data_IF_890074310260
#
_entry.id   IF_890074310260
#
_cell.length_a   1.000
_cell.length_b   1.000
_cell.length_c   1.000
_cell.angle_alpha   90.00
_cell.angle_beta   90.00
_cell.angle_gamma   90.00
#
_symmetry.space_group_name_H-M   'P 1'
#
loop_
_entity.id
_entity.type
_entity.pdbx_description
1 polymer ?
#
# COMPACT_ATOMS: atom_id res chain seq x y z
N UNK A 1 -4.05 1.92 -28.68
CA UNK A 1 -3.08 2.50 -29.49
C UNK A 1 -2.45 0.56 -29.37
N UNK A 2 -3.28 -0.28 -30.34
CA UNK A 2 -3.35 -1.47 -30.09
C UNK A 2 -1.60 -2.37 -30.48
N UNK A 3 -0.81 -1.67 -31.26
CA UNK A 3 0.27 -1.74 -31.73
C UNK A 3 1.66 -1.70 -31.17
N UNK A 4 1.61 -2.00 -29.79
CA UNK A 4 2.62 -1.83 -28.79
C UNK A 4 2.86 -3.40 -27.83
N UNK A 5 1.80 -4.35 -28.46
CA UNK A 5 1.53 -5.33 -27.07
C UNK A 5 2.96 -6.67 -27.49
N UNK A 6 3.51 -6.03 -28.19
CA UNK A 6 4.94 -7.79 -28.20
C UNK A 6 6.39 -6.94 -28.60
N UNK A 7 6.63 -5.45 -28.43
CA UNK A 7 8.15 -5.14 -28.61
C UNK A 7 8.58 -6.07 -26.87
N UNK A 8 9.96 -5.82 -26.95
CA UNK A 8 10.65 -6.56 -25.94
C UNK A 8 11.52 -5.10 -25.25
N UNK A 9 10.99 -4.85 -23.64
CA UNK A 9 11.29 -4.05 -23.07
C UNK A 9 12.45 -4.03 -22.14
N UNK A 10 13.42 -3.25 -21.47
CA UNK A 10 14.27 -3.72 -20.69
C UNK A 10 14.81 -2.33 -19.78
N UNK A 11 14.27 -2.79 -18.63
CA UNK A 11 14.61 -1.90 -17.42
C UNK A 11 15.84 -2.47 -16.14
N UNK A 12 16.39 -1.31 -15.49
CA UNK A 12 16.80 -2.00 -14.47
C UNK A 12 16.31 -2.53 -13.38
N UNK A 13 15.83 -3.71 -12.64
CA UNK A 13 14.83 -4.15 -12.09
C UNK A 13 15.63 -3.87 -10.46
N UNK A 14 16.73 -3.69 -10.05
CA UNK A 14 17.38 -3.63 -8.69
C UNK A 14 17.51 -1.91 -8.22
N UNK A 15 17.71 -1.42 -7.02
CA UNK A 15 17.47 0.20 -6.81
C UNK A 15 18.82 0.71 -7.18
N UNK A 16 18.73 2.18 -7.25
CA UNK A 16 19.58 2.60 -7.91
C UNK A 16 20.39 3.05 -6.69
N UNK A 17 22.34 2.46 -6.97
CA UNK A 17 22.68 3.00 -5.84
C UNK A 17 23.77 1.90 -6.03
N UNK A 18 25.31 1.71 -4.90
CA UNK A 18 26.09 1.01 -4.98
C UNK A 18 25.32 -0.80 -4.22
N UNK A 19 25.56 -1.47 -5.00
CA UNK A 19 25.35 -2.89 -4.54
C UNK A 19 26.52 -3.72 -5.18
N UNK A 20 26.80 -5.10 -4.30
CA UNK A 20 27.14 -6.42 -4.69
C UNK A 20 26.49 -6.44 -5.97
N UNK A 21 25.45 -6.42 -6.56
CA UNK A 21 24.70 -7.20 -7.52
C UNK A 21 23.62 -5.60 -8.34
N UNK A 22 23.40 -6.09 -9.20
CA UNK A 22 22.73 -5.15 -10.11
C UNK A 22 22.13 -5.90 -11.17
N UNK A 23 20.78 -5.56 -11.26
CA UNK A 23 19.64 -6.69 -12.60
C UNK A 23 19.68 -5.73 -13.67
N UNK A 24 19.65 -6.24 -14.52
CA UNK A 24 18.76 -5.74 -15.75
C UNK A 24 18.17 -7.24 -16.72
N UNK A 25 16.43 -6.76 -16.38
CA UNK A 25 15.57 -7.18 -16.91
C UNK A 25 15.09 -7.19 -18.46
N UNK A 26 15.12 -7.89 -19.25
CA UNK A 26 14.07 -7.59 -20.37
C UNK A 26 12.76 -8.63 -20.33
N UNK A 27 11.90 -8.06 -20.89
CA UNK A 27 10.62 -8.79 -21.17
C UNK A 27 10.28 -9.06 -22.80
N UNK A 28 9.79 -9.80 -22.98
CA UNK A 28 8.83 -9.74 -24.50
C UNK A 28 9.51 -11.14 -25.71
N UNK A 29 9.08 -10.96 -26.95
CA UNK A 29 9.02 -11.91 -27.53
C UNK A 29 11.01 -12.02 -28.06
N UNK A 30 11.60 -10.71 -28.23
CA UNK A 30 12.54 -11.02 -28.97
C UNK A 30 13.74 -10.70 -27.43
N UNK A 31 13.31 -11.02 -26.19
CA UNK A 31 14.17 -10.85 -25.04
C UNK A 31 15.51 -11.77 -25.15
N UNK A 32 14.61 -13.25 -25.60
CA UNK A 32 16.31 -14.51 -25.99
C UNK A 32 17.19 -13.61 -27.19
N UNK A 33 16.60 -13.56 -27.94
CA UNK A 33 16.93 -12.83 -29.60
C UNK A 33 17.60 -11.94 -28.84
N UNK A 34 17.71 -10.95 -28.46
CA UNK A 34 18.62 -9.47 -27.88
C UNK A 34 19.95 -9.99 -26.72
N UNK A 35 18.86 -10.35 -25.86
CA UNK A 35 20.36 -11.28 -24.81
C UNK A 35 21.35 -12.04 -25.53
N UNK A 36 20.96 -13.07 -26.76
CA UNK A 36 22.11 -14.14 -26.95
C UNK A 36 22.67 -12.98 -27.96
N UNK A 37 23.04 -11.79 -28.25
CA UNK A 37 23.54 -11.14 -29.13
C UNK A 37 24.80 -10.63 -28.01
N UNK A 38 24.32 -10.12 -26.76
CA UNK A 38 24.80 -9.20 -26.24
C UNK A 38 25.91 -10.45 -25.13
N UNK A 39 25.33 -11.51 -24.91
CA UNK A 39 26.13 -12.25 -23.93
C UNK A 39 26.87 -13.42 -24.67
N UNK A 40 28.12 -13.82 -24.19
CA UNK A 40 28.87 -14.33 -24.78
C UNK A 40 29.13 -15.88 -23.79
N UNK A 41 28.52 -17.15 -23.83
CA UNK A 41 28.34 -18.06 -22.80
C UNK A 41 27.57 -19.63 -23.49
N UNK A 42 26.68 -20.23 -22.92
CA UNK A 42 25.93 -21.20 -23.14
C UNK A 42 25.06 -19.87 -24.43
N UNK A 43 24.77 -21.10 -25.43
CA UNK A 43 23.46 -20.44 -26.27
C UNK A 43 22.55 -20.67 -25.44
N UNK A 44 21.86 -19.40 -25.09
CA UNK A 44 20.30 -19.11 -24.31
C UNK A 44 19.33 -19.38 -25.34
N UNK A 45 19.01 -19.98 -26.31
CA UNK A 45 18.03 -20.91 -27.00
C UNK A 45 17.84 -21.97 -26.56
N UNK A 46 19.05 -22.79 -25.96
CA UNK A 46 18.94 -24.01 -26.20
C UNK A 46 19.33 -24.31 -24.65
N UNK A 47 19.29 -23.42 -23.78
CA UNK A 47 19.18 -23.52 -21.72
C UNK A 47 17.95 -24.41 -21.95
N UNK A 48 17.62 -24.65 -20.28
CA UNK A 48 16.38 -24.81 -19.83
C UNK A 48 15.86 -23.41 -19.16
N UNK A 49 14.28 -23.88 -19.46
CA UNK A 49 13.88 -22.24 -18.62
C UNK A 49 14.32 -22.65 -16.80
N UNK A 50 14.17 -21.46 -16.19
CA UNK A 50 14.61 -21.08 -15.32
C UNK A 50 15.94 -21.53 -14.37
N UNK A 51 16.83 -21.02 -15.42
CA UNK A 51 18.41 -21.32 -15.59
C UNK A 51 19.32 -20.35 -15.13
N UNK A 52 20.03 -20.66 -14.21
CA UNK A 52 21.29 -19.52 -14.16
C UNK A 52 22.36 -19.80 -15.10
N UNK A 53 23.44 -18.59 -16.30
CA UNK A 53 23.72 -19.29 -17.05
C UNK A 53 25.39 -18.07 -16.93
N UNK A 54 26.37 -18.45 -16.84
CA UNK A 54 27.29 -18.21 -16.07
C UNK A 54 28.00 -17.78 -17.90
N UNK A 55 28.54 -16.27 -17.92
CA UNK A 55 29.34 -16.12 -19.37
C UNK A 55 29.40 -14.43 -19.17
N UNK A 56 29.97 -13.46 -20.03
CA UNK A 56 30.32 -12.11 -20.38
C UNK A 56 29.23 -11.55 -21.15
N UNK A 57 29.16 -10.44 -20.72
CA UNK A 57 28.10 -9.33 -21.44
C UNK A 57 29.40 -8.64 -22.43
N UNK A 58 29.63 -8.65 -23.63
CA UNK A 58 30.10 -8.16 -24.76
C UNK A 58 29.36 -7.13 -25.92
N UNK A 59 30.27 -6.13 -26.04
CA UNK A 59 29.49 -5.15 -27.17
C UNK A 59 29.59 -5.88 -28.42
N UNK A 60 28.69 -5.78 -29.20
CA UNK A 60 28.93 -7.19 -30.52
C UNK A 60 29.73 -6.22 -31.56
N UNK A 61 29.47 -4.94 -31.70
CA UNK A 61 30.41 -3.33 -32.47
C UNK A 61 31.96 -3.65 -32.07
N UNK A 62 31.89 -3.42 -30.96
CA UNK A 62 33.60 -3.31 -30.83
C UNK A 62 34.01 -4.16 -29.87
N UNK A 63 33.58 -5.52 -29.45
CA UNK A 63 34.02 -6.76 -28.90
C UNK A 63 34.56 -6.34 -27.96
N UNK A 64 34.31 -5.01 -27.03
CA UNK A 64 34.58 -5.05 -25.34
C UNK A 64 33.75 -5.24 -24.39
N UNK A 65 34.53 -6.64 -23.91
CA UNK A 65 33.95 -7.51 -22.52
C UNK A 65 33.64 -5.97 -21.88
N UNK A 66 32.44 -6.38 -21.03
CA UNK A 66 31.50 -4.94 -20.49
C UNK A 66 31.17 -5.69 -18.96
N UNK A 67 31.33 -6.68 -18.91
CA UNK A 67 31.03 -7.15 -17.56
C UNK A 67 31.02 -8.90 -17.57
N UNK A 68 31.50 -9.29 -16.18
CA UNK A 68 31.30 -10.83 -15.73
C UNK A 68 29.76 -11.09 -15.44
N UNK A 69 29.40 -12.37 -15.85
CA UNK A 69 27.34 -11.80 -15.22
C UNK A 69 26.64 -13.55 -15.05
N UNK A 70 26.19 -13.58 -14.35
CA UNK A 70 25.42 -14.48 -14.48
C UNK A 70 23.52 -14.34 -15.48
N UNK A 71 23.02 -15.62 -16.09
CA UNK A 71 22.31 -14.75 -16.71
C UNK A 71 21.07 -15.72 -16.56
N UNK A 72 19.71 -14.83 -16.33
CA UNK A 72 18.64 -16.36 -15.86
C UNK A 72 18.08 -15.91 -17.27
N UNK A 73 17.50 -17.19 -17.44
CA UNK A 73 16.65 -17.78 -18.86
C UNK A 73 15.39 -18.17 -18.31
N UNK A 74 14.43 -16.91 -18.40
CA UNK A 74 12.81 -17.36 -18.12
C UNK A 74 11.94 -17.99 -19.45
N UNK A 75 11.54 -18.97 -19.86
CA UNK A 75 10.64 -19.27 -21.09
C UNK A 75 9.21 -18.29 -20.45
N UNK A 76 7.87 -18.30 -21.44
CA UNK A 76 6.99 -18.38 -21.04
C UNK A 76 6.04 -19.63 -20.95
N UNK A 77 5.06 -19.62 -20.29
CA UNK A 77 4.34 -19.03 -19.63
C UNK A 77 4.72 -18.34 -18.23
N UNK A 78 5.39 -19.48 -17.97
CA UNK A 78 5.94 -19.38 -16.16
C UNK A 78 6.91 -18.37 -15.56
N UNK A 79 6.63 -16.90 -16.81
CA UNK A 79 7.75 -15.28 -16.06
C UNK A 79 6.90 -14.63 -15.64
N UNK A 80 7.05 -13.71 -14.25
CA UNK A 80 6.04 -12.69 -13.90
C UNK A 80 5.64 -11.69 -14.96
N UNK A 81 5.29 -11.65 -16.08
CA UNK A 81 5.06 -10.97 -17.33
C UNK A 81 3.92 -12.07 -18.44
N UNK A 82 4.62 -12.95 -17.71
CA UNK A 82 4.06 -14.62 -18.68
C UNK A 82 4.72 -14.50 -20.00
N UNK A 83 5.46 -13.51 -20.31
CA UNK A 83 6.22 -13.43 -21.40
C UNK A 83 7.91 -13.61 -21.40
N UNK A 84 8.27 -14.40 -22.53
CA UNK A 84 9.79 -14.75 -22.31
C UNK A 84 10.73 -13.53 -21.78
N UNK A 85 11.27 -14.01 -20.40
CA UNK A 85 12.21 -13.17 -19.29
C UNK A 85 13.44 -13.28 -19.55
N UNK A 86 14.53 -12.73 -19.81
CA UNK A 86 15.82 -12.74 -19.50
C UNK A 86 16.39 -11.84 -18.27
N UNK A 87 17.16 -12.26 -16.86
CA UNK A 87 17.37 -11.13 -16.39
C UNK A 87 19.14 -11.53 -16.41
N UNK A 88 19.96 -10.42 -16.44
CA UNK A 88 21.54 -10.29 -16.59
C UNK A 88 21.80 -9.51 -14.80
N UNK A 89 22.41 -10.74 -14.06
CA UNK A 89 22.59 -10.01 -12.90
C UNK A 89 24.17 -9.50 -13.07
N UNK A 90 24.72 -8.80 -13.10
CA UNK A 90 25.74 -7.54 -13.10
C UNK A 90 26.31 -7.37 -11.91
N UNK A 91 27.72 -6.73 -11.73
CA UNK A 91 28.20 -6.02 -10.89
C UNK A 91 27.14 -5.06 -10.39
N UNK A 92 27.07 -4.46 -9.47
CA UNK A 92 25.94 -3.49 -8.65
C UNK A 92 26.36 -1.96 -8.76
N UNK A 93 27.53 -1.85 -10.25
CA UNK A 93 27.38 -0.52 -10.00
C UNK A 93 27.05 0.53 -11.27
N UNK A 94 26.56 1.11 -10.50
CA UNK A 94 25.60 2.35 -11.66
C UNK A 94 26.01 2.70 -13.08
N UNK A 95 27.40 2.65 -13.22
CA UNK A 95 27.81 2.78 -14.42
C UNK A 95 27.66 1.59 -15.08
N UNK A 96 28.15 0.24 -15.01
CA UNK A 96 28.14 -1.17 -15.40
C UNK A 96 26.78 -1.61 -15.62
N UNK A 97 25.72 -1.19 -14.81
CA UNK A 97 24.24 -1.39 -14.96
C UNK A 97 23.54 -1.16 -15.98
N UNK A 98 23.97 0.64 -15.94
CA UNK A 98 23.80 1.53 -16.93
C UNK A 98 23.81 1.06 -18.66
N UNK A 99 25.40 1.14 -18.54
CA UNK A 99 26.10 0.62 -20.08
C UNK A 99 25.48 -0.67 -20.90
N UNK A 100 25.33 -1.92 -19.36
CA UNK A 100 24.24 -2.76 -20.26
C UNK A 100 22.96 -2.49 -20.59
N UNK A 101 22.27 -1.97 -19.69
CA UNK A 101 20.20 -1.45 -20.42
C UNK A 101 20.98 -0.85 -21.72
N UNK A 102 21.60 0.11 -21.75
CA UNK A 102 21.81 0.69 -22.89
C UNK A 102 22.38 0.11 -23.87
N UNK A 103 22.88 -0.90 -24.17
CA UNK A 103 23.39 -1.98 -25.03
C UNK A 103 21.88 -2.81 -25.22
N UNK A 104 21.52 -3.30 -24.01
CA UNK A 104 20.01 -4.15 -24.76
C UNK A 104 19.25 -3.24 -25.45
N UNK A 105 19.05 -1.63 -24.84
CA UNK A 105 18.47 -1.27 -25.99
C UNK A 105 18.84 -0.82 -27.46
N UNK A 106 19.91 -0.76 -27.67
CA UNK A 106 20.98 -0.67 -29.20
C UNK A 106 20.33 -2.07 -29.91
N UNK A 107 20.64 -2.88 -29.16
CA UNK A 107 20.01 -4.90 -30.00
C UNK A 107 18.42 -4.46 -30.39
N UNK A 108 17.92 -4.02 -29.94
CA UNK A 108 16.53 -3.98 -30.12
C UNK A 108 15.41 -3.97 -29.01
N UNK A 109 15.88 -3.77 -27.39
CA UNK A 109 14.92 -3.54 -26.56
C UNK A 109 14.50 -2.04 -26.43
N UNK A 110 13.36 -2.00 -25.91
CA UNK A 110 12.55 -0.11 -25.67
C UNK A 110 13.03 0.00 -23.99
N UNK A 111 13.39 0.96 -23.41
CA UNK A 111 13.13 1.40 -22.12
C UNK A 111 12.07 0.85 -21.57
N UNK A 112 11.61 0.41 -20.38
CA UNK A 112 10.40 0.00 -19.80
C UNK A 112 9.36 1.16 -19.67
N UNK A 113 8.32 1.52 -19.28
CA UNK A 113 7.61 2.54 -19.28
C UNK A 113 7.51 2.60 -17.35
N UNK A 114 7.28 3.34 -16.09
CA UNK A 114 6.60 2.93 -14.83
C UNK A 114 5.88 1.33 -14.61
N UNK A 115 5.81 1.16 -14.03
CA UNK A 115 5.05 -0.04 -13.82
C UNK A 115 5.07 -0.79 -15.03
N UNK A 116 5.73 -0.95 -16.00
CA UNK A 116 5.05 -1.51 -17.58
C UNK A 116 5.26 -3.54 -17.11
N UNK A 117 6.21 -3.91 -16.16
CA UNK A 117 5.95 -5.45 -16.07
C UNK A 117 4.74 -5.93 -15.69
N UNK A 118 4.70 -4.90 -14.80
CA UNK A 118 3.41 -5.60 -13.98
C UNK A 118 1.88 -4.98 -14.79
N UNK A 119 2.20 -4.29 -15.29
CA UNK A 119 1.06 -3.95 -16.34
C UNK A 119 1.16 -4.91 -17.32
N UNK A 120 2.11 -5.22 -17.89
CA UNK A 120 2.29 -6.92 -18.62
C UNK A 120 1.74 -8.36 -18.02
N UNK A 121 2.45 -8.14 -16.63
CA UNK A 121 1.42 -9.71 -15.90
C UNK A 121 0.07 -9.50 -16.10
N UNK A 122 -0.64 -8.15 -15.55
CA UNK A 122 -2.13 -7.94 -15.86
C UNK A 122 -2.49 -7.89 -17.12
N UNK A 123 -2.19 -8.06 -17.88
CA UNK A 123 -2.87 -7.75 -19.40
C UNK A 123 -2.79 -9.39 -19.92
N UNK A 124 -1.63 -9.87 -19.36
CA UNK A 124 -1.67 -11.35 -19.72
C UNK A 124 -2.20 -12.19 -18.58
N UNK A 125 -3.19 -11.66 -17.95
CA UNK A 125 -4.17 -12.61 -16.75
C UNK A 125 -3.12 -13.21 -15.84
N UNK A 126 -1.77 -13.12 -15.87
CA UNK A 126 -1.26 -13.39 -14.96
C UNK A 126 -1.54 -13.09 -13.10
N UNK A 127 -2.20 -11.55 -13.06
CA UNK A 127 -2.06 -11.00 -11.61
C UNK A 127 -3.18 -10.22 -12.23
N UNK A 128 -4.47 -9.77 -11.64
CA UNK A 128 -5.72 -8.91 -11.16
C UNK A 128 -4.89 -7.59 -10.67
N UNK A 129 -5.88 -6.41 -10.85
CA UNK A 129 -5.69 -5.25 -10.34
C UNK A 129 -5.34 -5.29 -8.91
N UNK A 130 -5.97 -5.55 -8.00
CA UNK A 130 -6.05 -6.05 -6.70
C UNK A 130 -4.10 -6.62 -6.25
N UNK A 131 -4.06 -7.32 -6.74
CA UNK A 131 -2.57 -8.54 -6.93
C UNK A 131 -1.49 -7.53 -7.27
N UNK A 132 -1.92 -6.95 -8.71
CA UNK A 132 -0.71 -5.68 -8.89
C UNK A 132 -0.45 -4.53 -7.43
N UNK A 133 -1.67 -4.05 -7.14
CA UNK A 133 -1.73 -3.43 -5.91
C UNK A 133 -0.84 -3.63 -4.91
N UNK A 134 -1.12 -4.53 -4.79
CA UNK A 134 0.01 -5.62 -3.73
C UNK A 134 1.03 -5.57 -3.50
N UNK A 135 1.59 -5.72 -5.00
CA UNK A 135 2.98 -5.88 -5.06
C UNK A 135 3.57 -4.55 -4.87
N UNK A 136 2.99 -3.29 -4.68
CA UNK A 136 3.38 -1.89 -4.40
C UNK A 136 3.49 -2.16 -2.57
N UNK A 137 2.58 -2.67 -2.12
CA UNK A 137 2.47 -2.82 -1.06
C UNK A 137 3.52 -3.26 -0.38
N UNK A 138 3.59 -4.47 -0.60
CA UNK A 138 4.82 -5.40 -0.34
C UNK A 138 6.31 -4.52 -0.42
N UNK A 139 6.26 -3.80 -1.20
CA UNK A 139 8.00 -3.15 -1.25
C UNK A 139 7.92 -1.84 -0.48
N UNK A 140 6.62 -1.04 -0.35
CA UNK A 140 6.76 0.32 0.53
C UNK A 140 6.12 -0.45 1.90
N UNK A 141 5.92 -1.38 1.91
CA UNK A 141 5.58 -1.62 3.81
C UNK A 141 6.71 -1.17 4.52
N UNK A 142 6.02 -0.54 5.29
CA UNK A 142 7.01 0.21 6.41
C UNK A 142 6.87 -1.10 7.84
N UNK A 143 5.81 -1.98 8.07
CA UNK A 143 6.00 -2.47 9.34
C UNK A 143 5.61 -3.61 8.90
N UNK A 144 5.79 -4.93 9.62
CA UNK A 144 5.62 -6.26 9.39
C UNK A 144 3.78 -6.55 9.33
N UNK A 145 2.94 -5.88 9.67
CA UNK A 145 1.81 -5.86 9.59
C UNK A 145 1.36 -5.47 7.92
N UNK A 146 1.94 -4.35 7.99
CA UNK A 146 1.37 -4.07 6.99
C UNK A 146 1.75 -5.20 5.69
N UNK A 147 3.04 -5.47 5.76
CA UNK A 147 3.79 -6.83 4.78
C UNK A 147 2.60 -7.88 4.55
N UNK A 148 2.26 -8.56 5.57
CA UNK A 148 1.69 -9.41 5.68
C UNK A 148 0.08 -9.41 4.91
N UNK A 149 -0.58 -7.89 5.67
CA UNK A 149 -1.73 -7.99 4.87
C UNK A 149 -1.77 -7.68 2.93
N UNK A 150 -0.19 -7.27 2.70
CA UNK A 150 0.16 -7.28 1.40
C UNK A 150 0.31 -8.07 0.70
N UNK A 151 0.75 -9.53 1.48
CA UNK A 151 1.19 -11.09 1.14
C UNK A 151 -0.22 -11.70 0.68
N UNK A 152 -1.17 -11.23 1.86
CA UNK A 152 -2.30 -12.01 1.86
C UNK A 152 -3.16 -11.63 0.49
N UNK A 153 -3.23 -10.41 0.37
CA UNK A 153 -3.87 -10.02 -1.17
C UNK A 153 -2.85 -10.28 -1.90
N UNK A 154 -1.69 -10.47 -2.14
CA UNK A 154 -0.99 -10.66 -3.55
C UNK A 154 -1.42 -11.93 -3.95
N UNK A 155 -1.42 -13.27 -2.40
CA UNK A 155 -1.93 -14.63 -2.77
C UNK A 155 -3.54 -14.61 -3.22
N UNK A 156 -4.21 -13.95 -3.29
CA UNK A 156 -5.44 -13.68 -4.34
C UNK A 156 -7.04 -13.37 -3.41
N UNK A 157 -6.59 -13.33 -2.09
CA UNK A 157 -7.78 -13.53 -1.16
C UNK A 157 -8.82 -12.35 -1.19
N UNK A 158 -8.14 -11.25 -1.76
CA UNK A 158 -9.66 -10.12 -2.10
C UNK A 158 -10.15 -10.38 -3.36
N UNK A 159 -9.15 -11.22 -3.85
CA UNK A 159 -9.77 -11.24 -5.34
C UNK A 159 -10.85 -12.18 -5.60
N UNK A 160 -10.69 -13.47 -4.98
CA UNK A 160 -11.22 -14.38 -4.75
C UNK A 160 -12.32 -14.18 -4.31
N UNK A 161 -12.60 -13.39 -2.97
CA UNK A 161 -14.11 -13.01 -1.95
C UNK A 161 -14.85 -11.94 -3.31
N UNK A 162 -14.44 -11.03 -3.98
CA UNK A 162 -14.65 -10.22 -4.99
C UNK A 162 -15.22 -10.95 -6.08
N UNK A 163 -14.32 -11.87 -6.60
CA UNK A 163 -14.80 -13.04 -7.93
C UNK A 163 -16.24 -13.72 -7.64
N UNK A 164 -15.75 -14.41 -6.26
CA UNK A 164 -17.17 -15.14 -5.66
C UNK A 164 -18.39 -14.46 -5.54
N UNK A 165 -18.24 -13.28 -5.02
CA UNK A 165 -19.40 -12.33 -5.41
C UNK A 165 -20.27 -11.75 -6.15
N UNK A 166 -19.25 -11.62 -7.41
CA UNK A 166 -19.44 -11.56 -8.83
C UNK A 166 -20.36 -12.30 -9.38
N UNK A 167 -19.70 -13.55 -8.88
CA UNK A 167 -20.68 -14.59 -9.50
C UNK A 167 -21.75 -14.68 -9.09
N UNK A 168 -22.15 -14.74 -7.31
CA UNK A 168 -23.39 -14.93 -7.19
C UNK A 168 -24.16 -13.93 -7.24
N UNK A 169 -24.05 -12.52 -7.74
CA UNK A 169 -24.64 -11.60 -8.40
C UNK A 169 -25.06 -11.54 -9.90
N UNK A 170 -24.22 -12.49 -10.77
CA UNK A 170 -24.31 -12.82 -12.19
C UNK A 170 -25.28 -14.11 -12.04
N UNK A 171 -25.64 -14.82 -10.95
CA UNK A 171 -26.29 -16.07 -10.85
C UNK A 171 -27.61 -15.49 -10.44
N UNK A 172 -27.58 -14.61 -9.63
CA UNK A 172 -28.96 -14.06 -9.42
C UNK A 172 -29.83 -13.59 -10.44
N UNK A 173 -28.94 -12.49 -11.41
CA UNK A 173 -28.97 -11.53 -12.79
C UNK A 173 -29.73 -12.26 -13.44
N UNK A 174 -29.22 -13.73 -13.76
CA UNK A 174 -29.76 -14.78 -14.74
C UNK A 174 -31.20 -14.90 -14.24
N UNK A 175 -31.41 -15.47 -12.91
CA UNK A 175 -32.94 -15.80 -12.46
C UNK A 175 -33.64 -14.23 -12.83
N UNK A 176 -33.47 -13.34 -13.03
CA UNK A 176 -34.29 -12.24 -13.37
C UNK A 176 -34.57 -11.93 -14.52
N UNK A 177 -33.61 -12.44 -15.44
CA UNK A 177 -33.43 -12.82 -16.60
C UNK A 177 -34.43 -13.68 -17.15
N UNK A 178 -34.84 -14.66 -16.59
CA UNK A 178 -35.70 -15.40 -17.15
C UNK A 178 -37.11 -14.98 -16.36
N UNK A 179 -37.20 -14.38 -15.39
CA UNK A 179 -38.10 -14.04 -15.32
C UNK A 179 -39.09 -12.81 -16.06
N UNK A 180 -37.87 -12.19 -16.66
CA UNK A 180 -38.45 -11.39 -17.81
C UNK A 180 -38.73 -11.85 -19.03
N UNK A 181 -38.04 -12.24 -19.41
CA UNK A 181 -38.09 -13.59 -20.69
C UNK A 181 -39.77 -14.30 -20.21
N UNK A 182 -39.84 -14.57 -19.56
CA UNK A 182 -41.42 -15.31 -19.35
C UNK A 182 -42.19 -14.60 -18.02
N UNK A 183 -42.84 -13.48 -18.18
CA UNK A 183 -43.87 -13.05 -17.65
C UNK A 183 -45.29 -13.38 -17.42
N UNK A 184 -45.41 -14.52 -17.84
CA UNK A 184 -46.99 -15.18 -17.66
C UNK A 184 -46.86 -16.04 -16.56
N UNK A 185 -46.21 -15.92 -15.88
CA UNK A 185 -46.14 -16.73 -14.48
C UNK A 185 -46.05 -16.27 -13.44
N UNK A 186 -47.12 -15.92 -12.66
CA UNK A 186 -46.57 -14.96 -11.34
C UNK A 186 -46.05 -16.09 -10.60
N UNK A 187 -46.50 -17.37 -10.41
CA UNK A 187 -45.66 -17.88 -9.06
C UNK A 187 -44.22 -17.97 -9.58
N UNK A 188 -43.63 -17.75 -10.62
CA UNK A 188 -42.03 -17.19 -10.74
C UNK A 188 -41.14 -15.99 -10.65
N UNK A 189 -42.53 -15.51 -10.36
CA UNK A 189 -42.09 -13.60 -10.38
C UNK A 189 -42.33 -13.99 -9.24
N UNK A 190 -42.91 -14.11 -8.35
CA UNK A 190 -42.85 -14.17 -6.60
C UNK A 190 -41.72 -14.79 -5.90
N UNK A 191 -41.20 -15.82 -6.30
CA UNK A 191 -40.48 -17.16 -6.34
C UNK A 191 -38.79 -15.96 -6.76
N UNK A 192 -38.83 -15.41 -7.61
CA UNK A 192 -37.73 -14.50 -8.23
C UNK A 192 -37.27 -13.51 -7.12
N UNK A 193 -38.39 -12.68 -6.91
CA UNK A 193 -38.38 -11.58 -5.95
C UNK A 193 -37.73 -11.97 -4.36
N UNK A 194 -38.58 -13.40 -3.95
CA UNK A 194 -37.95 -13.51 -2.78
C UNK A 194 -36.12 -13.96 -2.51
N UNK A 195 -36.07 -14.56 -3.89
CA UNK A 195 -34.46 -14.98 -4.51
C UNK A 195 -33.82 -13.20 -4.00
N UNK A 196 -33.62 -12.69 -4.88
CA UNK A 196 -32.94 -11.69 -5.38
C UNK A 196 -33.15 -10.75 -3.76
N UNK A 197 -34.51 -10.82 -2.78
CA UNK A 197 -34.05 -9.96 -1.62
C UNK A 197 -33.28 -11.03 -0.66
N UNK A 198 -33.52 -12.14 -0.12
CA UNK A 198 -32.34 -13.00 0.36
C UNK A 198 -30.83 -12.11 0.01
N UNK A 199 -30.31 -12.44 -1.51
CA UNK A 199 -29.41 -12.71 -1.99
C UNK A 199 -28.81 -11.17 -1.82
N UNK A 200 -29.43 -9.72 -1.84
CA UNK A 200 -29.33 -8.66 -2.36
C UNK A 200 -28.80 -8.37 -0.77
N UNK A 201 -29.69 -8.65 0.71
CA UNK A 201 -29.28 -8.80 1.77
C UNK A 201 -28.06 -9.18 2.58
N UNK A 202 -27.95 -10.20 1.99
CA UNK A 202 -26.05 -11.49 2.09
C UNK A 202 -25.29 -10.32 1.47
N UNK A 203 -25.03 -9.97 0.23
CA UNK A 203 -24.20 -9.15 -0.69
C UNK A 203 -24.15 -7.90 0.46
N UNK A 204 -24.89 -7.14 0.77
CA UNK A 204 -25.13 -6.25 1.09
C UNK A 204 -24.43 -5.92 2.83
N UNK A 205 -24.66 -7.22 3.75
CA UNK A 205 -24.18 -7.47 5.05
C UNK A 205 -22.61 -7.94 4.53
N UNK A 206 -21.79 -8.38 3.72
CA UNK A 206 -20.30 -8.52 3.23
C UNK A 206 -20.06 -7.80 3.26
N UNK A 207 -20.02 -7.02 2.29
CA UNK A 207 -19.41 -5.75 1.51
C UNK A 207 -19.69 -4.50 3.01
N UNK A 208 -20.50 -4.78 3.49
CA UNK A 208 -20.92 -3.21 4.80
C UNK A 208 -19.44 -4.71 5.94
N UNK A 209 -19.89 -5.38 6.40
CA UNK A 209 -18.78 -6.17 6.79
C UNK A 209 -16.69 -6.14 6.72
N UNK A 210 -16.74 -5.46 5.12
CA UNK A 210 -15.55 -5.81 5.03
C UNK A 210 -15.39 -3.78 4.86
N UNK A 211 -16.02 -3.26 4.76
CA UNK A 211 -16.18 -1.74 4.84
C UNK A 211 -15.76 -1.48 6.63
N UNK A 212 -16.46 -2.25 7.42
CA UNK A 212 -15.89 -2.36 9.23
C UNK A 212 -14.48 -2.05 9.48
N UNK A 213 -13.69 -3.54 8.36
CA UNK A 213 -12.61 -3.56 8.71
C UNK A 213 -11.17 -2.67 7.41
N UNK A 214 -11.79 -1.92 6.92
CA UNK A 214 -11.07 -0.99 6.08
C UNK A 214 -10.73 -0.27 6.69
N UNK A 215 -11.09 0.50 7.89
CA UNK A 215 -10.48 1.71 8.52
C UNK A 215 -8.81 1.07 8.76
N UNK A 216 -9.23 -0.57 9.77
CA UNK A 216 -7.65 -0.93 10.52
C UNK A 216 -6.55 -1.38 9.52
N UNK A 217 -7.16 -1.50 7.87
CA UNK A 217 -6.36 -1.85 7.12
C UNK A 217 -5.70 -0.71 6.66
N UNK A 218 -5.96 0.66 6.28
CA UNK A 218 -5.92 1.94 6.12
C UNK A 218 -5.26 2.36 6.33
N UNK A 219 -5.31 2.32 7.98
CA UNK A 219 -4.26 2.44 9.02
C UNK A 219 -2.88 2.19 8.56
N UNK A 220 -3.27 0.58 9.02
CA UNK A 220 -1.57 -0.26 8.77
C UNK A 220 -1.03 0.18 7.86
N UNK A 221 -1.83 0.43 6.48
CA UNK A 221 -1.00 0.76 4.86
C UNK A 221 -0.62 2.05 4.85
N UNK A 222 -0.84 3.25 5.50
CA UNK A 222 -1.10 4.37 5.26
C UNK A 222 -0.10 4.97 6.22
N UNK A 223 -0.27 4.43 7.54
CA UNK A 223 -0.11 4.95 8.99
C UNK A 223 -0.64 6.10 9.16
N UNK A 224 -0.51 6.15 10.58
CA UNK A 224 -1.29 7.39 11.26
C UNK A 224 -0.55 8.42 11.56
N UNK A 225 -1.33 9.32 10.86
CA UNK A 225 -0.35 11.02 11.06
C UNK A 225 0.08 11.47 12.15
N UNK A 226 1.05 12.02 12.59
CA UNK A 226 1.33 11.66 14.10
C UNK A 226 2.19 13.26 14.15
N UNK A 227 1.92 13.67 14.92
CA UNK A 227 2.35 15.25 15.76
C UNK A 227 3.09 15.24 16.89
N UNK A 228 4.12 15.28 17.39
CA UNK A 228 4.87 15.37 18.57
C UNK A 228 4.70 16.38 18.84
N UNK A 229 4.19 16.89 19.84
CA UNK A 229 3.76 18.54 20.54
C UNK A 229 4.50 18.53 21.67
N UNK A 230 4.70 19.55 22.67
CA UNK A 230 5.42 20.28 23.85
C UNK A 230 5.90 21.06 23.64
N UNK A 231 6.21 21.59 25.27
CA UNK A 231 7.78 22.40 25.19
C UNK A 231 9.15 22.36 24.73
N UNK A 232 10.02 23.11 24.45
CA UNK A 232 11.20 22.92 24.78
C UNK A 232 11.87 21.81 25.40
N UNK A 233 12.84 20.95 26.01
CA UNK A 233 13.38 20.22 26.85
C UNK A 233 12.35 19.25 27.46
N UNK A 234 11.62 19.08 27.03
CA UNK A 234 10.55 18.41 28.03
C UNK A 234 11.16 16.76 27.35
N UNK A 235 11.56 16.41 26.45
CA UNK A 235 12.39 15.28 25.85
C UNK A 235 11.54 14.72 24.65
N UNK A 236 10.96 16.03 23.82
CA UNK A 236 10.54 15.14 22.65
C UNK A 236 11.49 14.63 21.29
N UNK A 237 12.33 15.32 21.42
CA UNK A 237 13.53 14.71 20.32
C UNK A 237 13.89 13.47 21.12
N UNK A 238 14.20 13.28 22.71
CA UNK A 238 14.38 11.91 22.85
C UNK A 238 13.61 11.20 23.16
N UNK A 239 12.24 11.54 22.75
CA UNK A 239 11.37 10.07 22.33
C UNK A 239 11.53 9.86 20.86
N UNK A 240 11.21 10.59 20.14
CA UNK A 240 11.39 10.58 18.87
C UNK A 240 12.81 9.85 18.16
N UNK A 241 14.09 10.03 18.66
CA UNK A 241 15.40 8.96 18.80
C UNK A 241 15.34 7.65 19.39
N UNK A 242 14.50 7.95 20.48
CA UNK A 242 14.30 6.43 21.24
C UNK A 242 13.19 5.41 19.82
N UNK A 243 12.16 5.90 19.26
CA UNK A 243 11.25 5.25 18.87
C UNK A 243 11.80 4.99 17.31
N UNK A 244 12.85 5.59 16.82
CA UNK A 244 13.53 5.66 16.21
C UNK A 244 14.68 4.54 15.77
N UNK A 245 15.16 4.40 17.31
CA UNK A 245 16.27 3.19 17.81
C UNK A 245 15.81 2.17 17.68
N UNK A 246 14.66 1.75 18.55
CA UNK A 246 14.14 0.41 18.76
C UNK A 246 13.27 0.04 17.38
N UNK A 247 12.81 0.60 16.51
CA UNK A 247 11.99 0.56 15.10
C UNK A 247 12.52 0.67 14.25
N UNK A 248 13.82 0.24 13.60
CA UNK A 248 14.35 0.79 12.21
C UNK A 248 12.87 -0.08 11.43
N UNK A 249 12.08 0.57 11.14
CA UNK A 249 11.75 0.00 10.18
C UNK A 249 12.71 0.37 8.92
N UNK A 250 12.70 -0.39 8.29
CA UNK A 250 13.84 -0.15 7.36
C UNK A 250 13.05 1.63 6.39
N UNK A 251 14.46 2.56 6.71
CA UNK A 251 14.06 3.49 6.06
C UNK A 251 14.76 3.62 4.71
N UNK A 252 13.82 2.85 3.69
CA UNK A 252 15.11 3.55 2.19
C UNK A 252 15.69 4.39 1.85
N UNK A 253 16.70 4.72 1.93
CA UNK A 253 17.18 6.21 2.01
C UNK A 253 17.66 5.78 -0.01
N UNK A 254 16.49 6.10 -0.40
CA UNK A 254 16.49 6.04 -1.98
C UNK A 254 17.14 7.60 -2.12
N UNK A 255 18.48 7.20 -2.39
CA UNK A 255 19.11 8.49 -3.00
C UNK A 255 18.45 9.07 -4.07
N UNK A 256 18.04 9.90 -4.30
CA UNK A 256 17.85 10.38 -5.56
C UNK A 256 16.27 10.89 -5.90
N UNK A 257 15.42 10.93 -4.78
CA UNK A 257 13.96 11.88 -4.48
C UNK A 257 14.24 12.48 -4.63
N UNK A 258 14.04 14.08 -5.04
CA UNK A 258 14.61 15.52 -4.92
C UNK A 258 13.12 15.82 -4.32
N UNK A 259 13.34 17.02 -3.81
CA UNK A 259 12.87 17.57 -2.92
C UNK A 259 11.53 17.68 -1.86
N UNK A 260 10.93 16.40 -2.07
CA UNK A 260 9.96 16.39 -1.19
C UNK A 260 10.85 15.94 0.51
N UNK A 261 9.84 16.21 1.49
CA UNK A 261 10.08 16.70 2.93
C UNK A 261 10.71 14.96 3.22
N UNK A 262 11.74 14.36 3.82
CA UNK A 262 11.78 13.33 4.28
C UNK A 262 10.68 13.02 5.37
N UNK A 263 9.68 12.16 5.07
CA UNK A 263 8.45 11.86 5.52
C UNK A 263 9.04 10.60 6.72
N UNK A 264 9.16 10.58 7.67
CA UNK A 264 9.91 9.62 8.78
C UNK A 264 8.59 8.85 9.49
N UNK A 265 9.35 7.58 8.95
CA UNK A 265 8.22 6.75 9.74
C UNK A 265 8.78 5.77 10.57
N UNK A 266 7.75 5.72 12.08
CA UNK A 266 8.05 5.04 13.45
C UNK A 266 7.37 4.09 13.20
N UNK A 267 8.16 2.73 13.61
CA UNK A 267 6.86 1.88 13.86
C UNK A 267 6.72 1.88 15.24
N UNK A 268 5.52 1.56 16.09
CA UNK A 268 4.88 0.77 17.34
C UNK A 268 4.84 -0.14 17.15
N UNK A 269 5.05 -1.58 17.64
CA UNK A 269 4.49 -2.87 17.45
C UNK A 269 3.36 -2.80 16.51
N UNK A 270 4.34 -2.34 15.21
CA UNK A 270 3.40 -3.04 13.82
C UNK A 270 2.67 -1.79 13.36
N UNK A 271 2.13 -0.92 13.91
CA UNK A 271 1.45 0.33 13.34
C UNK A 271 2.43 1.26 13.38
N UNK A 272 2.29 1.87 11.79
CA UNK A 272 3.31 3.04 11.34
C UNK A 272 2.27 4.38 11.66
N UNK A 273 3.38 5.18 12.25
CA UNK A 273 3.62 6.46 12.79
C UNK A 273 3.71 7.38 11.47
N UNK A 274 3.08 8.26 10.66
CA UNK A 274 3.81 9.54 9.98
C UNK A 274 4.26 10.96 10.65
N UNK A 275 5.33 10.65 10.86
CA UNK A 275 5.89 11.69 10.92
C UNK A 275 5.41 13.16 10.48
N UNK A 276 4.82 14.29 11.25
CA UNK A 276 4.31 15.37 10.47
C UNK A 276 5.56 16.66 11.13
N UNK A 277 6.52 17.31 10.41
CA UNK A 277 7.30 18.37 10.38
C UNK A 277 8.49 18.00 11.30
N UNK A 278 8.98 16.77 11.25
CA UNK A 278 10.37 16.43 11.74
C UNK A 278 10.97 17.49 11.76
N UNK A 279 11.65 18.09 10.86
CA UNK A 279 12.54 19.36 10.86
C UNK A 279 12.80 19.83 11.32
N UNK A 280 11.43 20.31 12.37
CA UNK A 280 11.79 21.30 14.08
C UNK A 280 11.89 20.22 15.08
N UNK A 281 12.14 18.62 15.10
CA UNK A 281 12.69 17.55 15.76
C UNK A 281 14.82 17.38 15.90
N UNK A 282 14.85 17.57 14.69
CA UNK A 282 16.07 17.45 14.03
C UNK A 282 17.06 18.58 13.93
N UNK A 283 16.57 20.06 13.72
CA UNK A 283 17.35 20.95 13.82
C UNK A 283 16.72 21.73 15.02
N UNK A 284 17.67 21.60 16.20
CA UNK A 284 18.56 22.60 17.04
C UNK A 284 18.98 22.30 18.16
N UNK A 285 20.79 22.08 18.12
CA UNK A 285 21.34 22.61 18.98
C UNK A 285 21.40 24.01 19.33
N UNK A 286 21.16 25.28 18.28
CA UNK A 286 21.03 26.63 18.78
C UNK A 286 19.77 27.32 18.08
N UNK A 287 19.18 28.08 19.01
CA UNK A 287 18.97 29.84 18.35
C UNK A 287 18.00 29.98 17.29
N UNK A 288 16.90 28.92 17.66
CA UNK A 288 15.92 29.84 16.68
C UNK A 288 14.33 29.24 17.50
N UNK A 289 13.84 29.10 18.54
CA UNK A 289 13.12 28.46 19.52
C UNK A 289 12.06 29.48 19.99
N UNK A 290 11.67 30.38 18.98
CA UNK A 290 10.43 31.22 18.79
C UNK A 290 9.09 31.35 18.07
N UNK A 291 8.82 29.98 17.51
CA UNK A 291 7.66 29.64 16.77
C UNK A 291 6.86 28.44 17.53
N UNK A 292 6.83 29.12 18.69
CA UNK A 292 6.31 27.61 19.77
C UNK A 292 4.71 27.56 20.30
N UNK A 293 3.65 28.03 19.38
CA UNK A 293 2.57 27.64 19.24
C UNK A 293 1.51 27.18 18.31
N UNK A 294 1.95 28.47 17.04
CA UNK A 294 1.31 28.27 15.83
C UNK A 294 2.09 27.46 14.96
N UNK A 295 3.26 26.83 14.68
CA UNK A 295 3.75 25.83 14.70
C UNK A 295 2.35 24.60 15.19
N UNK A 296 2.34 24.44 16.28
CA UNK A 296 1.88 22.99 16.93
C UNK A 296 0.25 23.31 16.42
N UNK A 297 -0.26 24.78 16.41
CA UNK A 297 -1.72 24.54 15.87
C UNK A 297 -1.77 24.44 14.46
N UNK A 298 -0.70 24.05 13.49
CA UNK A 298 -0.57 24.08 12.37
C UNK A 298 -0.68 22.25 11.95
N UNK A 299 0.38 21.97 12.76
CA UNK A 299 0.33 20.23 12.78
C UNK A 299 -0.74 19.86 13.59
N UNK A 300 -1.17 19.85 14.70
CA UNK A 300 -2.75 19.84 15.30
C UNK A 300 -3.64 19.74 13.98
N UNK A 301 -3.80 20.41 13.02
CA UNK A 301 -4.92 20.22 11.54
C UNK A 301 -4.26 19.25 11.37
N UNK A 302 -3.26 19.17 10.63
CA UNK A 302 -3.04 17.90 9.85
C UNK A 302 -2.93 16.39 10.16
N UNK A 303 -2.99 16.33 11.65
CA UNK A 303 -2.40 15.11 12.37
C UNK A 303 -3.69 14.27 12.97
N UNK A 304 -3.65 13.44 12.68
CA UNK A 304 -4.61 12.24 13.31
C UNK A 304 -4.99 11.44 14.46
N UNK A 305 -3.27 11.80 15.18
CA UNK A 305 -3.09 11.61 15.89
C UNK A 305 -2.05 12.23 16.84
N UNK A 306 -1.97 13.07 18.19
CA UNK A 306 -1.21 13.69 18.84
C UNK A 306 -0.31 13.17 19.93
N UNK A 307 0.79 13.15 20.11
CA UNK A 307 1.34 12.84 21.53
C UNK A 307 1.96 14.05 21.81
N UNK A 308 1.38 14.82 22.89
CA UNK A 308 1.70 15.40 23.94
C UNK A 308 2.41 15.12 25.10
N UNK A 309 3.72 15.77 25.23
CA UNK A 309 5.49 15.48 25.63
C UNK A 309 5.23 16.43 26.93
N UNK A 310 4.81 16.21 28.16
CA UNK A 310 4.95 17.17 28.95
C UNK A 310 5.97 16.58 30.36
N UNK A 311 6.65 17.45 31.23
CA UNK A 311 7.97 17.29 31.95
C UNK A 311 7.12 16.94 33.31
N UNK A 312 7.29 15.59 33.89
CA UNK A 312 6.83 15.33 34.98
C UNK A 312 7.47 16.46 36.50
N UNK A 313 8.65 16.37 36.32
CA UNK A 313 9.78 16.80 37.28
C UNK A 313 9.14 18.51 37.21
N UNK A 314 8.42 19.20 36.92
CA UNK A 314 8.43 20.56 36.87
C UNK A 314 6.74 20.74 36.95
N UNK A 315 6.33 21.94 37.45
CA UNK A 315 4.73 22.37 37.51
C UNK A 315 4.55 23.05 36.24
N UNK A 316 3.34 22.68 35.53
CA UNK A 316 2.42 23.17 35.14
C UNK A 316 2.95 24.27 34.04
N UNK A 317 3.65 24.92 32.99
CA UNK A 317 3.41 26.54 32.59
C UNK A 317 2.59 26.82 31.84
N UNK A 318 2.67 28.25 31.29
CA UNK A 318 1.72 28.77 30.79
C UNK A 318 1.16 28.39 29.34
N UNK A 319 2.56 28.04 28.55
CA UNK A 319 2.47 27.17 27.54
C UNK A 319 1.85 25.76 27.57
N UNK A 320 2.17 24.76 28.45
CA UNK A 320 1.70 23.81 28.69
C UNK A 320 0.63 23.31 28.67
N UNK A 321 -0.52 24.89 29.26
CA UNK A 321 -1.71 24.92 29.39
C UNK A 321 -2.66 25.08 28.45
N UNK A 322 -1.53 25.92 27.63
CA UNK A 322 -1.93 26.17 26.45
C UNK A 322 -2.42 24.98 25.20
N UNK A 323 -0.74 24.36 25.04
CA UNK A 323 -0.68 23.04 24.85
C UNK A 323 -2.04 22.17 24.58
N UNK A 324 -2.09 21.98 26.14
CA UNK A 324 -3.69 21.39 26.70
C UNK A 324 -5.11 21.43 26.35
N UNK A 325 -5.17 23.06 26.19
CA UNK A 325 -6.38 23.57 25.49
C UNK A 325 -6.20 23.09 23.82
N UNK A 326 -5.24 23.74 23.28
CA UNK A 326 -5.50 23.78 21.91
C UNK A 326 -5.55 21.98 21.28
N UNK A 327 -5.01 21.06 22.14
CA UNK A 327 -5.35 20.07 21.43
C UNK A 327 -6.25 18.88 21.80
N UNK A 328 -7.44 19.50 22.91
CA UNK A 328 -8.68 18.85 23.60
C UNK A 328 -9.52 18.33 22.50
N UNK A 329 -9.79 18.93 21.29
CA UNK A 329 -10.83 18.22 20.47
C UNK A 329 -10.01 16.97 19.41
N UNK A 330 -8.96 16.89 20.00
CA UNK A 330 -8.32 15.90 18.87
C UNK A 330 -8.17 14.69 19.53
N UNK A 331 -7.54 13.44 18.97
CA UNK A 331 -7.02 12.15 19.20
C UNK A 331 -5.53 12.51 20.00
N UNK A 332 -5.51 12.62 21.45
CA UNK A 332 -4.33 13.14 21.89
C UNK A 332 -4.19 11.79 22.65
N UNK A 333 -2.77 11.40 23.20
CA UNK A 333 -2.26 11.00 24.05
C UNK A 333 -1.23 12.34 24.58
N UNK A 334 -1.56 12.14 26.39
CA UNK A 334 -0.46 12.95 27.32
C UNK A 334 0.16 12.40 27.77
N UNK A 335 1.60 12.31 27.36
CA UNK A 335 2.94 11.62 27.87
C UNK A 335 3.56 12.35 29.09
N UNK A 336 3.27 12.23 30.25
CA UNK A 336 4.29 12.37 31.52
C UNK A 336 5.69 12.20 31.36
N UNK A 337 6.55 12.88 30.76
CA UNK A 337 8.13 12.39 30.65
C UNK A 337 8.92 13.04 31.91
N UNK A 338 10.51 12.20 31.96
CA UNK A 338 11.34 12.32 33.12
C UNK A 338 10.83 11.67 34.43
N UNK A 339 9.87 10.42 34.26
CA UNK A 339 9.78 9.99 35.73
C UNK A 339 10.76 9.20 35.99
N UNK A 340 12.31 9.37 35.70
CA UNK A 340 13.42 8.69 36.26
C UNK A 340 13.34 9.91 37.50
N UNK A 341 13.19 10.91 37.52
CA UNK A 341 13.05 12.57 38.20
C UNK A 341 12.02 12.64 39.42
N UNK A 342 12.23 13.25 40.61
CA UNK A 342 11.00 13.44 41.88
C UNK A 342 10.28 14.55 40.40
N UNK A 343 8.75 13.53 40.75
CA UNK A 343 7.57 14.42 39.93
C UNK A 343 7.07 15.57 41.08
N UNK A 344 6.83 17.06 40.34
CA UNK A 344 6.54 17.69 40.47
C UNK A 344 5.59 18.63 39.78
N UNK A 345 5.13 17.89 39.06
CA UNK A 345 3.78 18.38 38.19
C UNK A 345 2.53 17.76 38.82
N UNK A 346 1.39 19.23 39.35
CA UNK A 346 0.62 19.04 39.51
C UNK A 346 -0.88 18.48 38.93
N UNK A 347 -0.90 17.33 39.13
CA UNK A 347 -2.26 16.20 38.37
C UNK A 347 -3.55 16.40 38.61
N UNK A 348 -3.88 17.63 39.18
CA UNK A 348 -5.15 18.15 39.46
C UNK A 348 -5.81 18.96 38.35
N UNK A 349 -4.57 19.23 37.74
CA UNK A 349 -4.99 20.39 35.91
C UNK A 349 -5.08 19.13 34.75
N UNK A 350 -4.95 18.13 34.94
CA UNK A 350 -4.67 17.32 33.92
C UNK A 350 -5.99 16.86 33.83
N UNK A 351 -6.13 16.24 32.41
CA UNK A 351 -7.20 14.75 32.53
C UNK A 351 -6.53 13.34 33.02
N UNK A 352 -7.55 12.43 33.37
CA UNK A 352 -7.22 11.22 34.37
C UNK A 352 -6.13 10.19 32.96
N UNK A 353 -6.57 10.47 31.88
CA UNK A 353 -5.71 9.65 30.97
C UNK A 353 -4.47 10.24 30.16
N UNK A 354 -3.34 9.87 31.19
CA UNK A 354 -1.82 10.61 31.16
C UNK A 354 -1.19 9.19 31.13
N UNK A 355 -0.20 8.81 30.47
CA UNK A 355 0.97 8.04 30.48
C UNK A 355 1.84 8.33 31.16
N UNK A 356 2.44 7.91 32.19
CA UNK A 356 4.25 8.33 32.84
C UNK A 356 5.00 7.36 32.16
N UNK A 357 6.22 8.28 31.28
CA UNK A 357 7.11 7.34 30.70
C UNK A 357 8.38 8.14 31.76
N UNK A 358 9.87 7.19 31.28
CA UNK A 358 11.21 7.61 30.94
C UNK A 358 11.56 7.21 30.24
N UNK A 359 11.58 8.48 28.87
CA UNK A 359 12.30 8.18 27.88
C UNK A 359 13.87 7.35 27.86
N UNK A 360 14.43 8.25 29.16
CA UNK A 360 15.82 7.93 29.17
C UNK A 360 16.22 6.54 29.67
N UNK A 361 14.93 5.80 30.62
CA UNK A 361 14.91 4.91 31.53
C UNK A 361 14.31 3.27 30.09
N UNK A 362 13.74 3.95 29.05
CA UNK A 362 13.10 3.62 28.23
C UNK A 362 11.55 2.79 29.35
N UNK A 363 10.96 2.93 30.15
CA UNK A 363 10.27 3.03 30.90
C UNK A 363 8.63 3.00 30.04
N UNK A 364 7.60 2.12 30.32
CA UNK A 364 6.30 2.42 29.92
C UNK A 364 5.89 2.67 28.36
N UNK A 365 6.91 2.99 28.02
CA UNK A 365 6.72 3.26 26.27
C UNK A 365 5.74 2.29 25.67
N UNK A 366 5.50 0.86 26.28
CA UNK A 366 4.60 -0.06 25.37
C UNK A 366 3.38 0.50 25.69
N UNK A 367 3.25 1.08 26.91
CA UNK A 367 1.51 2.06 27.21
C UNK A 367 1.67 2.94 26.27
N UNK A 368 2.17 3.64 25.23
CA UNK A 368 2.13 4.56 24.16
C UNK A 368 1.25 3.10 23.05
N UNK A 369 1.49 2.39 23.17
CA UNK A 369 0.67 1.28 22.05
C UNK A 369 0.10 1.14 22.15
N UNK A 370 -0.46 0.20 23.58
CA UNK A 370 -1.83 0.06 23.67
C UNK A 370 -2.89 1.23 24.03
N UNK A 371 -2.45 2.48 24.10
CA UNK A 371 -3.21 3.71 23.82
C UNK A 371 -3.72 3.73 22.54
N UNK A 372 -2.55 3.75 22.16
CA UNK A 372 -2.78 4.06 20.08
C UNK A 372 -3.65 2.73 19.93
N UNK A 373 -3.75 1.45 20.21
CA UNK A 373 -4.77 0.74 19.93
C UNK A 373 -6.33 0.86 20.63
N UNK A 374 -6.40 1.51 21.46
CA UNK A 374 -7.52 1.68 22.40
C UNK A 374 -8.21 2.99 21.43
N UNK A 375 -7.34 3.58 20.92
CA UNK A 375 -8.33 4.94 20.21
C UNK A 375 -8.52 4.56 18.77
N UNK A 376 -7.70 3.77 18.09
CA UNK A 376 -8.24 3.76 16.36
C UNK A 376 -8.70 2.06 16.04
N UNK A 377 -8.27 1.20 16.98
CA UNK A 377 -8.36 -0.40 16.79
C UNK A 377 -9.64 -0.79 17.60
N UNK A 378 -10.10 -0.48 18.64
CA UNK A 378 -10.72 -0.80 19.91
C UNK A 378 -12.08 -0.61 19.78
N UNK A 379 -12.64 0.23 18.79
CA UNK A 379 -14.18 0.74 18.58
C UNK A 379 -14.23 -0.33 17.24
N UNK A 380 -12.93 -1.25 16.62
CA UNK A 380 -13.76 -2.27 15.33
C UNK A 380 -14.37 -3.19 15.69
N UNK A 381 -14.43 -3.79 16.91
CA UNK A 381 -15.37 -4.88 17.12
C UNK A 381 -14.02 -5.53 17.35
N UNK A 382 -14.15 -7.25 18.26
CA UNK A 382 -13.60 -8.27 18.25
C UNK A 382 -13.53 -9.16 16.70
N UNK A 383 -13.08 -8.59 16.09
CA UNK A 383 -12.60 -8.54 14.56
C UNK A 383 -11.89 -9.42 14.19
N UNK A 384 -11.62 -10.39 13.84
CA UNK A 384 -10.00 -11.62 13.74
C UNK A 384 -9.16 -11.04 13.05
N UNK A 385 -7.92 -11.16 13.83
CA UNK A 385 -6.87 -10.49 13.33
C UNK A 385 -5.93 -10.85 11.74
N UNK A 386 -6.98 -12.01 11.73
CA UNK A 386 -6.98 -12.39 9.72
C UNK A 386 -7.85 -11.88 8.79
N UNK A 387 -8.56 -11.01 9.32
CA UNK A 387 -9.30 -10.36 8.29
C UNK A 387 -9.47 -9.13 7.52
N UNK A 388 -8.48 -8.39 8.10
CA UNK A 388 -8.33 -7.18 7.21
C UNK A 388 -8.45 -7.18 5.47
N UNK A 389 -8.89 -7.57 4.71
CA UNK A 389 -9.32 -7.54 3.63
C UNK A 389 -8.46 -6.39 2.39
N UNK A 390 -9.16 -5.23 3.05
CA UNK A 390 -9.53 -4.12 2.36
C UNK A 390 -8.58 -2.48 3.03
N UNK A 391 -7.34 -2.59 2.02
CA UNK A 391 -6.98 -1.23 2.90
C UNK A 391 -6.55 0.16 1.78
N UNK A 392 -6.98 -0.20 0.64
CA UNK A 392 -6.86 1.00 -0.57
C UNK A 392 -8.14 1.74 -0.64
N UNK A 393 -7.80 2.90 0.14
CA UNK A 393 -8.71 4.06 -0.60
C UNK A 393 -9.82 3.81 -2.53
N UNK A 394 -8.90 3.34 -2.93
CA UNK A 394 -10.03 3.21 -4.49
C UNK A 394 -10.94 1.68 -4.02
N UNK A 395 -10.27 0.57 -3.50
CA UNK A 395 -10.72 -0.24 -3.14
C UNK A 395 -12.40 0.42 -1.94
N UNK A 396 -12.39 1.08 -1.20
CA UNK A 396 -12.62 1.37 0.29
C UNK A 396 -14.08 2.03 -0.69
N UNK A 397 -13.52 3.40 -1.51
CA UNK A 397 -14.87 4.27 -2.23
C UNK A 397 -15.71 3.45 -3.30
N UNK A 398 -15.21 2.06 -4.20
CA UNK A 398 -15.76 1.31 -5.13
C UNK A 398 -17.04 0.04 -4.10
N UNK A 399 -16.59 -0.18 -2.91
CA UNK A 399 -17.55 -1.11 -2.06
C UNK A 399 -18.35 0.00 -1.03
N UNK A 400 -18.32 1.44 -0.91
CA UNK A 400 -19.08 2.09 -0.81
C UNK A 400 -20.47 2.20 -1.52
N UNK A 401 -20.10 2.62 -3.01
CA UNK A 401 -20.52 3.01 -4.05
C UNK A 401 -21.35 1.45 -4.46
N UNK A 402 -21.36 0.19 -4.14
CA UNK A 402 -21.80 -1.04 -4.32
C UNK A 402 -22.78 -1.15 -3.05
N UNK A 403 -22.19 -0.80 -1.81
CA UNK A 403 -23.01 -0.88 -1.02
C UNK A 403 -24.41 -0.37 -0.95
N UNK A 404 -24.01 1.23 -1.28
CA UNK A 404 -25.39 2.14 -1.89
C UNK A 404 -26.13 1.77 -3.35
N UNK A 405 -25.23 1.14 -4.05
CA UNK A 405 -26.35 0.26 -4.88
C UNK A 405 -27.26 -0.62 -4.76
N UNK A 406 -26.70 -1.76 -3.48
CA UNK A 406 -27.60 -2.87 -3.13
C UNK A 406 -28.67 -2.14 -1.84
N UNK A 407 -28.35 -1.44 -1.36
CA UNK A 407 -29.25 -0.35 -0.75
C UNK A 407 -30.29 0.16 -1.74
N UNK A 408 -30.37 0.59 -2.69
CA UNK A 408 -31.05 1.04 -3.74
C UNK A 408 -32.08 -0.35 -4.03
N UNK A 409 -31.39 -1.06 -4.32
CA UNK A 409 -32.26 -2.76 -4.96
C UNK A 409 -32.80 -2.74 -3.57
N UNK A 410 -32.92 -3.18 -2.31
CA UNK A 410 -33.48 -3.34 -1.38
C UNK A 410 -34.86 -2.64 -1.18
N UNK A 411 -34.47 -1.13 -1.00
CA UNK A 411 -35.25 0.16 -0.98
C UNK A 411 -36.56 -0.33 -2.06
N UNK A 412 -36.11 -0.49 -3.07
CA UNK A 412 -36.83 -0.90 -4.19
C UNK A 412 -37.87 -2.29 -4.23
N UNK A 413 -37.13 -3.07 -3.42
CA UNK A 413 -37.65 -4.47 -3.23
C UNK A 413 -39.33 -4.13 -2.13
N UNK A 414 -38.33 -3.09 -1.32
CA UNK A 414 -39.35 -2.80 0.07
C UNK A 414 -40.75 -1.88 -0.32
N UNK A 415 -40.62 -1.34 -1.43
CA UNK A 415 -41.68 -0.47 -2.56
C UNK A 415 -42.15 -1.08 -3.26
N UNK A 416 -42.48 -2.68 -3.51
CA UNK A 416 -42.84 -3.29 -4.01
C UNK A 416 -42.52 -3.11 -5.94
N UNK A 417 -41.65 -2.71 -6.06
CA UNK A 417 -40.98 -2.41 -7.13
C UNK A 417 -40.49 -3.73 -8.41
N UNK A 418 -41.03 -3.92 -9.55
CA UNK A 418 -40.69 -5.18 -10.16
C UNK A 418 -39.39 -5.17 -10.83
N UNK A 419 -38.80 -6.50 -10.57
CA UNK A 419 -37.62 -6.92 -10.29
C UNK A 419 -36.60 -6.30 -11.52
N UNK A 420 -37.23 -6.41 -12.39
CA UNK A 420 -36.68 -5.72 -13.97
C UNK A 420 -35.96 -4.26 -14.04
N UNK A 421 -36.65 -3.49 -12.77
CA UNK A 421 -36.12 -1.95 -12.66
C UNK A 421 -35.00 -1.85 -12.10
N UNK A 422 -35.10 -3.17 -11.01
CA UNK A 422 -34.25 -3.56 -10.19
C UNK A 422 -32.96 -4.11 -10.48
N UNK A 423 -33.16 -4.34 -11.45
CA UNK A 423 -31.72 -5.23 -12.17
C UNK A 423 -30.79 -3.90 -12.48
N UNK A 424 -31.12 -2.74 -13.03
CA UNK A 424 -29.97 -2.21 -13.24
C UNK A 424 -28.88 -1.71 -12.52
N UNK A 425 -29.86 -1.25 -11.25
CA UNK A 425 -29.09 -1.55 -10.03
C UNK A 425 -28.09 -2.54 -9.65
N UNK A 426 -28.65 -3.64 -9.61
CA UNK A 426 -28.05 -5.03 -9.16
C UNK A 426 -27.11 -4.68 -10.38
N UNK A 427 -26.81 -4.99 -11.68
CA UNK A 427 -25.70 -4.40 -12.67
C UNK A 427 -24.75 -3.91 -12.37
N UNK A 428 -25.37 -2.72 -11.97
CA UNK A 428 -24.57 -1.36 -11.55
C UNK A 428 -23.10 -1.96 -10.28
N UNK A 429 -24.23 -2.64 -9.43
CA UNK A 429 -23.14 -2.98 -8.16
C UNK A 429 -22.21 -4.60 -8.77
N UNK A 430 -22.43 -5.21 -9.83
CA UNK A 430 -21.62 -5.94 -10.61
C UNK A 430 -20.25 -5.56 -10.89
N UNK A 431 -20.76 -4.25 -11.87
CA UNK A 431 -20.22 -3.85 -12.65
C UNK A 431 -18.63 -2.79 -11.99
N UNK A 432 -19.45 -2.73 -11.07
CA UNK A 432 -18.40 -1.88 -9.67
C UNK A 432 -17.46 -2.46 -9.18
N UNK A 433 -17.70 -3.92 -9.08
CA UNK A 433 -16.96 -5.06 -8.16
C UNK A 433 -15.70 -5.37 -9.34
N UNK A 434 -16.04 -5.03 -10.22
CA UNK A 434 -15.22 -5.68 -11.63
C UNK A 434 -14.70 -4.43 -12.01
N UNK A 435 -14.21 -3.47 -11.77
CA UNK A 435 -13.46 -2.20 -11.33
C UNK A 435 -12.49 -2.61 -10.45
N UNK A 436 -12.79 -3.46 -9.30
CA UNK A 436 -11.97 -3.77 -7.84
C UNK A 436 -10.89 -4.77 -8.89
N UNK A 437 -10.97 -5.47 -9.43
CA UNK A 437 -10.15 -6.88 -9.48
C UNK A 437 -9.54 -6.36 -11.44
N UNK A 438 -10.28 -5.61 -11.88
CA UNK A 438 -10.11 -4.88 -13.13
C UNK A 438 -10.35 -5.38 -14.35
N UNK A 439 -11.65 -6.28 -14.40
CA UNK A 439 -12.24 -6.65 -15.57
C UNK A 439 -12.91 -5.78 -15.89
N UNK A 440 -13.63 -4.47 -15.39
CA UNK A 440 -14.35 -3.72 -15.50
C UNK A 440 -14.02 -2.33 -15.73
N UNK A 441 -12.02 -2.38 -15.58
CA UNK A 441 -11.26 -1.40 -15.37
C UNK A 441 -11.00 -0.04 -16.62
N UNK A 442 -11.36 0.85 -16.28
CA UNK A 442 -11.17 1.54 -17.70
C UNK A 442 -9.68 1.55 -17.65
N UNK A 443 -9.24 2.14 -19.17
CA UNK A 443 -7.49 1.96 -20.05
C UNK A 443 -6.91 3.34 -19.12
N UNK A 444 -7.52 4.46 -18.48
CA UNK A 444 -7.25 5.48 -18.02
C UNK A 444 -6.65 5.38 -16.69
N UNK A 445 -7.32 4.40 -15.70
CA UNK A 445 -7.14 4.09 -14.16
C UNK A 445 -5.86 3.18 -14.43
N UNK A 446 -5.95 2.01 -14.97
CA UNK A 446 -5.40 1.43 -15.53
C UNK A 446 -3.87 1.82 -15.70
N UNK A 447 -3.34 3.12 -16.55
CA UNK A 447 -2.54 3.88 -16.70
C UNK A 447 -2.00 4.69 -16.07
N UNK A 448 -3.12 5.37 -15.51
CA UNK A 448 -2.69 6.13 -13.72
C UNK A 448 -1.84 5.29 -12.35
N UNK A 449 -2.68 3.58 -12.59
CA UNK A 449 -1.79 3.20 -11.02
C UNK A 449 -0.69 2.30 -11.74
N UNK A 450 -0.45 2.28 -12.93
CA UNK A 450 1.08 1.42 -13.34
C UNK A 450 2.20 3.04 -13.18
N UNK A 451 1.49 3.85 -13.64
CA UNK A 451 2.45 4.98 -13.24
C UNK A 451 3.61 5.64 -11.90
N UNK A 452 2.58 4.82 -10.84
CA UNK A 452 2.63 5.16 -9.05
C UNK A 452 3.97 4.18 -9.18
N UNK A 453 4.39 3.09 -9.85
CA UNK A 453 5.27 2.16 -9.79
C UNK A 453 6.70 2.68 -10.04
N UNK A 454 7.72 2.12 -9.44
CA UNK A 454 9.10 1.64 -9.73
C UNK A 454 9.29 1.88 -11.12
N UNK A 455 10.18 1.80 -11.87
CA UNK A 455 10.92 2.12 -13.75
C UNK A 455 11.49 0.87 -13.21
N UNK A 456 11.59 -0.79 -13.71
CA UNK A 456 11.80 -1.99 -13.68
C UNK A 456 10.99 -3.07 -12.92
N UNK A 457 9.81 -2.44 -12.43
CA UNK A 457 8.30 -3.17 -11.91
C UNK A 457 7.21 -2.62 -12.88
#
# INVERSE_FOLDING_TARGET
>A
MITREFDTIAAISTPLGEGAIGIVRLSGTDSFAIAQKIFKGKDLNQVASHTLNYGHIVDPQTGKVMDEVMVGAMKSPKTFTREDIIEINTHGGIAVTNEILQLAIREGARLAEPGEFTKRAFLNGRVDLTQAEAVMDIIRAKTDKAMNIAVKQLDGSLSDLINNTRQEILNTLAQVEVNIDYPEYDDIEEATTAVVREKTIEFQQLLTNLLRTARRGKILREGISTAIIGRPNVGKSSLLNNLLREDKAIVTDIAGTTRDVIEEYVNINGVPLKLIDTAGIRETDDIVEQIGVERSRKALKEADLVLLVLNASEPLTAQDRQLLEISQDTNRIILLNKTDLPEAIETSELPEDVIRISVLKNQNIDKIEERINDLFFENAGLVEQDATYLSNARHISLIEKAVESLQAVNEGLELGMPVDLLQVDLTRTWEILGEITGDAAPDELITQLFSQFCLGK
#
